data_IF_100590548425
#
_entry.id   IF_100590548425
#
_cell.length_a   1.000
_cell.length_b   1.000
_cell.length_c   1.000
_cell.angle_alpha   90.00
_cell.angle_beta   90.00
_cell.angle_gamma   90.00
#
_symmetry.space_group_name_H-M   'P 1'
#
loop_
_entity.id
_entity.type
_entity.pdbx_description
1 polymer ?
#
# COMPACT_ATOMS: atom_id res chain seq x y z
N UNK A 1 12.12 12.74 19.85
CA UNK A 1 11.35 11.40 20.10
C UNK A 1 11.20 10.49 19.06
N UNK A 2 12.25 9.02 19.24
CA UNK A 2 11.93 8.59 18.49
C UNK A 2 10.72 7.45 18.01
N UNK A 3 9.97 8.02 17.12
CA UNK A 3 8.53 7.04 16.48
C UNK A 3 8.62 6.06 16.27
N UNK A 4 8.87 4.83 16.72
CA UNK A 4 8.97 3.74 16.31
C UNK A 4 7.65 3.47 15.58
N UNK A 5 7.51 3.45 13.77
CA UNK A 5 7.16 3.19 12.82
C UNK A 5 6.66 1.82 13.15
N UNK A 6 5.27 1.69 13.48
CA UNK A 6 4.65 0.12 13.18
C UNK A 6 3.57 0.01 13.07
N UNK A 7 3.34 -0.79 12.17
CA UNK A 7 1.89 -1.38 11.69
C UNK A 7 1.19 -2.48 12.31
N UNK A 8 -0.10 -2.48 12.98
CA UNK A 8 -0.54 -3.68 13.28
C UNK A 8 -2.22 -4.35 12.34
N UNK A 9 -2.04 -5.51 12.48
CA UNK A 9 -3.32 -6.10 12.07
C UNK A 9 -3.89 -6.76 13.01
N UNK A 10 -4.80 -7.60 13.14
CA UNK A 10 -5.39 -8.42 13.94
C UNK A 10 -6.42 -9.32 13.22
N UNK A 11 -6.60 -10.63 13.64
CA UNK A 11 -7.87 -11.71 13.23
C UNK A 11 -8.10 -12.31 14.18
N UNK A 12 -9.61 -11.98 14.54
CA UNK A 12 -10.46 -13.06 15.20
C UNK A 12 -11.37 -14.03 14.38
N UNK A 13 -11.31 -15.35 14.81
CA UNK A 13 -11.33 -16.33 14.47
C UNK A 13 -11.91 -17.46 15.28
N UNK A 14 -12.56 -18.22 14.25
CA UNK A 14 -13.24 -19.99 15.66
C UNK A 14 -12.44 -21.11 14.57
N UNK A 15 -11.36 -21.92 15.13
CA UNK A 15 -10.73 -22.67 14.34
C UNK A 15 -9.99 -23.37 15.20
N UNK A 16 -9.22 -24.21 15.12
CA UNK A 16 -7.64 -25.27 15.91
C UNK A 16 -6.54 -24.24 15.81
N UNK A 17 -5.69 -24.30 17.01
CA UNK A 17 -4.95 -23.31 16.92
C UNK A 17 -3.32 -23.56 15.96
N UNK A 18 -3.11 -24.98 16.46
CA UNK A 18 -1.68 -25.39 15.84
C UNK A 18 -1.58 -25.47 14.26
N UNK A 19 -2.37 -25.18 13.54
CA UNK A 19 -2.46 -24.98 11.83
C UNK A 19 -2.12 -23.47 11.72
N UNK A 20 -2.95 -22.29 12.47
CA UNK A 20 -3.47 -20.94 11.55
C UNK A 20 -1.80 -20.22 11.67
N UNK A 21 -0.97 -20.11 12.56
CA UNK A 21 -0.20 -19.63 12.15
C UNK A 21 1.00 -19.90 10.99
N UNK A 22 1.27 -21.15 10.96
CA UNK A 22 1.91 -22.02 9.97
C UNK A 22 1.27 -21.45 8.46
N UNK A 23 -0.37 -21.47 8.32
CA UNK A 23 -0.76 -20.57 7.00
C UNK A 23 -0.41 -19.68 7.06
N UNK A 24 -0.72 -18.45 7.95
CA UNK A 24 -0.76 -17.09 7.87
C UNK A 24 0.85 -17.04 7.76
N UNK A 25 1.68 -17.61 7.96
CA UNK A 25 2.88 -17.00 7.74
C UNK A 25 3.27 -17.72 5.87
N UNK A 26 2.56 -18.37 5.87
CA UNK A 26 3.38 -18.85 4.50
C UNK A 26 2.30 -18.16 3.45
N UNK A 27 0.84 -17.83 4.17
CA UNK A 27 0.33 -17.22 3.27
C UNK A 27 0.99 -15.20 2.72
N UNK A 28 1.69 -14.81 3.81
CA UNK A 28 2.29 -13.62 4.13
C UNK A 28 3.62 -14.07 3.58
N UNK A 29 4.11 -14.68 3.72
CA UNK A 29 5.36 -15.03 2.63
C UNK A 29 5.60 -14.94 1.38
N UNK A 30 4.40 -15.51 0.74
CA UNK A 30 4.03 -15.29 -0.96
C UNK A 30 3.55 -14.27 -0.82
N UNK A 31 2.62 -13.43 -0.21
CA UNK A 31 2.55 -12.07 -0.45
C UNK A 31 3.49 -10.84 -0.62
N UNK A 32 4.25 -11.11 0.36
CA UNK A 32 6.06 -10.31 0.51
C UNK A 32 6.43 -10.34 -0.89
N UNK A 33 6.83 -11.88 -1.07
CA UNK A 33 7.55 -11.79 -2.68
C UNK A 33 7.16 -11.36 -4.06
N UNK A 34 5.27 -11.58 -3.91
CA UNK A 34 4.61 -11.14 -5.06
C UNK A 34 4.79 -9.22 -5.01
N UNK A 35 5.62 -8.88 -3.81
CA UNK A 35 5.33 -7.00 -3.64
C UNK A 35 6.62 -6.95 -3.64
N UNK A 36 7.66 -7.79 -3.92
CA UNK A 36 8.76 -7.65 -4.11
C UNK A 36 10.28 -7.68 -3.19
N UNK A 37 9.49 -7.99 -2.11
CA UNK A 37 9.77 -8.36 -0.72
C UNK A 37 10.47 -10.26 -0.65
N UNK A 38 11.15 -10.45 -1.22
CA UNK A 38 12.10 -11.55 -0.40
C UNK A 38 11.98 -11.99 0.48
N UNK A 39 12.00 -13.08 1.63
CA UNK A 39 11.81 -12.98 2.47
C UNK A 39 13.07 -13.89 3.07
N UNK A 40 14.32 -13.04 3.92
CA UNK A 40 15.73 -14.21 3.95
C UNK A 40 15.88 -14.65 5.33
N UNK A 41 15.06 -14.25 5.89
CA UNK A 41 14.25 -15.04 7.63
C UNK A 41 13.36 -15.43 7.63
N UNK A 42 13.19 -17.07 8.48
CA UNK A 42 11.98 -17.53 9.10
C UNK A 42 12.28 -17.85 10.26
N UNK A 43 12.03 -17.62 11.59
CA UNK A 43 11.79 -18.02 12.68
C UNK A 43 10.78 -18.61 13.41
N UNK A 44 10.75 -19.38 13.80
CA UNK A 44 9.54 -20.21 14.90
C UNK A 44 10.05 -20.26 16.34
N UNK A 45 9.58 -19.59 17.32
CA UNK A 45 9.71 -19.58 18.50
C UNK A 45 8.34 -19.55 19.51
N UNK A 46 8.50 -21.01 20.04
CA UNK A 46 7.69 -20.98 20.81
C UNK A 46 6.34 -21.85 20.15
N UNK A 47 5.19 -22.14 20.31
CA UNK A 47 3.74 -23.11 19.59
C UNK A 47 3.36 -21.44 18.59
N UNK A 48 3.49 -20.13 19.33
CA UNK A 48 2.68 -19.32 19.36
C UNK A 48 3.27 -18.05 18.82
N UNK A 49 4.73 -18.19 18.29
CA UNK A 49 4.93 -16.97 17.36
C UNK A 49 6.03 -17.15 16.50
N UNK A 50 5.50 -16.62 15.04
CA UNK A 50 6.55 -16.91 13.91
C UNK A 50 7.20 -15.26 13.68
N UNK A 51 8.31 -15.36 13.39
CA UNK A 51 8.95 -14.17 12.72
C UNK A 51 9.65 -13.81 11.26
N UNK A 52 9.26 -13.18 10.64
CA UNK A 52 9.48 -12.96 9.33
C UNK A 52 10.63 -12.13 9.11
N UNK A 53 11.21 -12.11 8.31
CA UNK A 53 12.30 -10.75 7.66
C UNK A 53 12.91 -10.58 6.77
N UNK A 54 12.71 -9.11 5.97
CA UNK A 54 13.46 -9.33 4.44
C UNK A 54 14.19 -7.81 4.55
N UNK A 55 14.55 -7.34 3.38
CA UNK A 55 15.20 -6.36 3.30
C UNK A 55 14.83 -4.66 4.02
N UNK A 56 13.35 -5.18 4.24
CA UNK A 56 12.42 -3.35 3.81
C UNK A 56 11.72 -3.55 5.26
N UNK A 57 11.72 -5.08 5.59
CA UNK A 57 10.59 -5.14 7.35
C UNK A 57 10.66 -6.38 7.97
N UNK A 58 10.42 -6.28 9.10
CA UNK A 58 10.54 -7.01 10.34
C UNK A 58 9.11 -7.32 10.52
N UNK A 59 8.84 -9.06 10.14
CA UNK A 59 7.25 -9.01 10.94
C UNK A 59 7.07 -10.25 11.95
N UNK A 60 6.35 -10.34 12.70
CA UNK A 60 6.09 -10.49 14.03
C UNK A 60 4.60 -11.12 13.63
N UNK A 61 4.13 -12.45 13.68
CA UNK A 61 3.23 -12.87 14.10
C UNK A 61 3.00 -13.78 15.36
N UNK A 62 1.58 -13.44 16.15
CA UNK A 62 1.62 -14.32 17.12
C UNK A 62 0.45 -14.73 17.50
N UNK A 63 -0.24 -16.02 18.53
CA UNK A 63 -1.43 -16.42 18.50
C UNK A 63 -1.92 -15.83 20.02
N UNK A 64 -2.64 -14.79 20.28
CA UNK A 64 -3.17 -15.01 21.60
C UNK A 64 -4.15 -15.11 21.55
N UNK A 65 -4.18 -16.13 23.11
CA UNK A 65 -5.14 -16.50 23.20
C UNK A 65 -6.26 -15.76 24.04
N UNK A 66 -7.35 -15.43 23.27
CA UNK A 66 -8.53 -14.99 23.84
C UNK A 66 -8.88 -15.87 24.91
N UNK A 67 -9.55 -15.44 26.50
CA UNK A 67 -9.99 -16.20 27.37
C UNK A 67 -11.32 -16.45 26.76
N UNK A 68 -11.11 -18.16 26.83
CA UNK A 68 -12.06 -19.31 26.69
C UNK A 68 -13.18 -18.98 27.75
N UNK A 69 -14.40 -18.40 27.31
CA UNK A 69 -15.81 -18.43 27.80
C UNK A 69 -16.21 -19.85 28.20
N UNK A 70 -15.84 -20.40 29.31
CA UNK A 70 -16.40 -21.17 29.75
C UNK A 70 -17.84 -21.47 29.93
N UNK A 71 -18.31 -21.49 28.78
CA UNK A 71 -20.17 -21.84 28.86
C UNK A 71 -20.44 -23.60 28.79
N UNK A 72 -21.13 -24.49 29.93
CA UNK A 72 -21.69 -25.80 30.22
C UNK A 72 -20.97 -26.67 29.27
N UNK A 73 -19.39 -27.10 29.88
CA UNK A 73 -19.34 -28.56 29.73
C UNK A 73 -18.58 -28.96 28.51
N UNK A 74 -18.93 -28.17 27.69
CA UNK A 74 -17.92 -28.87 26.15
C UNK A 74 -17.12 -27.79 25.88
N UNK A 75 -16.24 -28.31 25.91
CA UNK A 75 -14.75 -27.06 25.26
C UNK A 75 -15.50 -27.48 24.14
N UNK A 76 -16.05 -26.05 23.74
CA UNK A 76 -15.82 -25.28 22.65
C UNK A 76 -14.43 -24.74 22.57
N UNK A 77 -13.51 -24.82 21.25
CA UNK A 77 -12.28 -24.07 21.41
C UNK A 77 -12.82 -22.56 20.85
N UNK A 78 -12.55 -21.68 21.98
CA UNK A 78 -12.43 -20.47 21.85
C UNK A 78 -12.40 -19.46 20.79
N UNK A 79 -12.92 -18.22 21.05
CA UNK A 79 -12.47 -17.66 19.82
C UNK A 79 -10.59 -17.47 19.61
N UNK A 80 -10.19 -17.21 18.56
CA UNK A 80 -8.46 -17.27 18.72
C UNK A 80 -8.10 -15.79 18.30
N UNK A 81 -6.98 -15.31 18.09
CA UNK A 81 -6.60 -13.92 18.02
C UNK A 81 -5.29 -13.98 17.08
N UNK A 82 -5.00 -13.83 16.20
CA UNK A 82 -3.74 -13.89 15.37
C UNK A 82 -3.53 -12.70 15.19
N UNK A 83 -2.18 -11.93 15.76
CA UNK A 83 -1.86 -10.64 15.47
C UNK A 83 -0.87 -10.91 14.71
N UNK A 84 -0.24 -9.65 14.18
CA UNK A 84 0.30 -9.28 12.86
C UNK A 84 1.17 -7.87 12.90
N UNK A 85 2.52 -7.92 13.05
CA UNK A 85 3.40 -6.78 13.45
C UNK A 85 4.15 -6.45 12.49
N UNK A 86 4.11 -5.36 11.24
CA UNK A 86 4.62 -5.30 11.05
C UNK A 86 5.66 -4.11 11.24
N UNK A 87 6.72 -4.03 11.01
CA UNK A 87 8.00 -2.95 11.60
C UNK A 87 8.91 -2.62 9.98
N UNK A 88 9.10 -1.22 9.65
CA UNK A 88 9.98 -1.24 8.60
C UNK A 88 11.29 -1.39 9.67
N UNK A 89 12.57 -1.88 8.98
CA UNK A 89 14.07 -1.99 9.11
C UNK A 89 14.65 -0.16 8.80
N UNK A 90 14.07 0.21 7.99
CA UNK A 90 14.14 1.89 8.23
C UNK A 90 12.98 3.05 8.14
N UNK A 91 13.02 2.92 9.55
CA UNK A 91 11.75 4.21 10.14
C UNK A 91 11.54 4.96 9.60
N UNK A 92 12.93 5.88 9.58
CA UNK A 92 13.03 7.45 8.47
C UNK A 92 12.69 7.22 7.44
N UNK A 93 13.18 6.50 6.42
CA UNK A 93 12.62 6.77 4.99
C UNK A 93 11.59 5.32 4.36
N UNK A 94 10.60 4.68 5.41
CA UNK A 94 10.01 4.15 5.57
C UNK A 94 8.79 5.20 4.76
N UNK A 95 7.65 4.89 3.39
CA UNK A 95 6.94 4.91 3.15
C UNK A 95 5.68 4.32 3.72
N UNK A 96 5.06 5.25 4.28
CA UNK A 96 3.87 4.83 5.53
C UNK A 96 2.57 4.11 4.70
N UNK A 97 2.21 4.61 3.53
CA UNK A 97 1.35 4.31 2.47
C UNK A 97 1.75 3.23 1.80
N UNK A 98 3.23 2.83 1.32
CA UNK A 98 2.83 1.49 0.87
C UNK A 98 3.10 0.72 2.01
N UNK A 99 3.44 1.04 3.38
CA UNK A 99 3.77 -0.29 3.94
C UNK A 99 2.14 -0.24 4.66
N UNK A 100 1.07 0.35 5.26
CA UNK A 100 -0.13 0.50 5.26
C UNK A 100 -0.98 -0.31 3.77
N UNK A 101 -0.43 -0.14 3.04
CA UNK A 101 -1.09 -0.71 1.53
C UNK A 101 -0.50 -2.70 1.76
N UNK A 102 0.36 -3.08 1.85
CA UNK A 102 1.13 -4.03 2.26
C UNK A 102 0.29 -4.85 3.61
N UNK A 103 0.31 -4.13 4.55
CA UNK A 103 -0.64 -4.32 5.81
C UNK A 103 -2.37 -5.07 5.35
N UNK A 104 -3.00 -4.02 4.76
CA UNK A 104 -4.61 -4.50 3.89
C UNK A 104 -4.52 -5.83 3.38
N UNK A 105 -3.25 -5.31 2.08
CA UNK A 105 -2.93 -6.61 1.43
C UNK A 105 -3.12 -8.52 1.90
N UNK A 106 -2.50 -8.14 3.05
CA UNK A 106 -2.26 -9.90 4.01
C UNK A 106 -3.32 -9.33 4.49
N UNK A 107 -3.86 -8.81 5.55
CA UNK A 107 -5.45 -8.94 5.86
C UNK A 107 -6.45 -9.37 5.23
N UNK A 108 -6.20 -8.52 4.10
CA UNK A 108 -7.07 -9.05 3.32
C UNK A 108 -7.65 -10.91 2.56
N UNK A 109 -5.91 -11.34 2.61
CA UNK A 109 -5.79 -12.66 1.91
C UNK A 109 -6.24 -13.72 3.38
N UNK A 110 -5.51 -13.13 4.83
CA UNK A 110 -5.42 -13.78 5.78
C UNK A 110 -7.29 -13.96 6.58
N UNK A 111 -8.19 -12.82 5.82
CA UNK A 111 -9.56 -12.81 6.68
C UNK A 111 -10.12 -13.94 5.80
N UNK A 112 -9.99 -14.26 4.24
CA UNK A 112 -10.59 -15.05 3.51
C UNK A 112 -9.80 -16.59 4.13
N UNK A 113 -8.78 -16.83 4.19
CA UNK A 113 -7.80 -17.70 4.68
C UNK A 113 -8.33 -18.54 6.11
N UNK A 114 -8.53 -17.62 6.96
CA UNK A 114 -8.94 -17.96 8.54
C UNK A 114 -10.32 -18.34 8.57
N UNK A 115 -10.96 -17.50 7.40
CA UNK A 115 -12.88 -17.25 8.10
C UNK A 115 -13.10 -16.32 8.89
N UNK A 116 -12.03 -15.67 9.19
CA UNK A 116 -12.05 -14.20 10.20
C UNK A 116 -13.03 -13.22 10.27
N UNK A 117 -13.53 -13.34 11.56
CA UNK A 117 -14.83 -12.86 12.05
C UNK A 117 -15.03 -11.00 12.55
N UNK A 118 -13.70 -10.52 13.12
CA UNK A 118 -13.20 -9.49 13.33
C UNK A 118 -12.12 -9.37 13.13
N UNK A 119 -11.47 -7.86 12.40
CA UNK A 119 -10.39 -7.52 11.38
C UNK A 119 -9.89 -6.31 12.77
N UNK A 120 -8.46 -6.03 13.34
CA UNK A 120 -8.31 -4.86 14.03
C UNK A 120 -7.59 -4.21 12.62
N UNK A 121 -7.26 -3.63 12.50
CA UNK A 121 -6.82 -2.40 11.49
C UNK A 121 -6.13 -1.14 11.87
N UNK A 122 -4.67 -1.38 11.63
CA UNK A 122 -3.51 -0.02 11.98
C UNK A 122 -3.13 0.25 14.14
N UNK A 123 -4.55 0.03 14.68
CA UNK A 123 -4.32 0.05 16.32
C UNK A 123 -5.41 -1.03 16.37
N UNK A 124 -4.81 -1.83 17.75
CA UNK A 124 -5.56 -2.74 18.68
C UNK A 124 -6.94 -2.51 18.59
N UNK A 125 -7.43 -0.98 18.94
CA UNK A 125 -8.43 -0.93 19.53
C UNK A 125 -9.63 -0.81 18.09
N UNK A 126 -8.94 -0.29 16.75
CA UNK A 126 -9.92 0.11 15.57
C UNK A 126 -10.30 -1.52 14.80
N UNK A 127 -11.30 -1.87 15.28
CA UNK A 127 -11.88 -3.26 15.16
C UNK A 127 -12.91 -3.07 13.99
N UNK A 128 -13.00 -3.71 13.20
CA UNK A 128 -14.21 -4.15 11.66
C UNK A 128 -14.91 -5.34 11.64
N UNK A 129 -15.80 -5.15 11.26
CA UNK A 129 -16.65 -6.71 10.69
C UNK A 129 -15.95 -7.38 9.43
N UNK A 130 -16.16 -8.30 9.56
CA UNK A 130 -15.22 -8.99 7.98
C UNK A 130 -16.28 -8.32 6.96
N UNK A 131 -17.45 -7.96 7.14
CA UNK A 131 -18.08 -7.10 6.29
C UNK A 131 -17.94 -5.71 5.65
N UNK A 132 -17.69 -4.90 7.05
CA UNK A 132 -16.90 -3.86 6.65
C UNK A 132 -15.59 -3.69 5.92
N UNK A 133 -14.96 -4.63 6.58
CA UNK A 133 -13.29 -4.56 5.98
C UNK A 133 -13.50 -4.77 4.60
N UNK A 134 -14.10 -6.11 4.24
CA UNK A 134 -14.11 -6.76 2.77
C UNK A 134 -14.88 -5.94 1.70
N UNK A 135 -15.92 -4.84 2.39
CA UNK A 135 -16.98 -4.30 1.94
C UNK A 135 -15.95 -2.96 1.06
N UNK A 136 -14.52 -2.82 1.71
CA UNK A 136 -14.09 -1.63 1.09
C UNK A 136 -13.25 -2.39 -0.04
N UNK A 137 -12.99 -3.34 -0.22
CA UNK A 137 -12.06 -4.24 -1.37
C UNK A 137 -13.38 -4.32 -2.82
N UNK A 138 -14.57 -4.26 -2.71
CA UNK A 138 -15.75 -4.91 -3.12
C UNK A 138 -15.79 -3.79 -4.38
N UNK A 139 -15.33 -2.32 -4.12
CA UNK A 139 -15.64 -0.92 -4.79
C UNK A 139 -14.30 -1.30 -5.82
N UNK A 140 -13.59 -1.58 -5.65
CA UNK A 140 -12.31 -1.54 -6.40
C UNK A 140 -12.69 -2.86 -7.58
N UNK A 141 -13.01 -1.95 -8.66
CA UNK A 141 -13.36 -2.95 -10.59
C UNK A 141 -11.52 -3.85 -10.49
N UNK A 142 -11.88 -4.67 -10.65
CA UNK A 142 -10.44 -5.15 -11.14
C UNK A 142 -9.88 -4.29 -12.54
N UNK A 143 -8.83 -3.93 -12.41
CA UNK A 143 -8.65 -3.44 -13.69
C UNK A 143 -8.65 -4.67 -14.79
N UNK A 144 -9.49 -3.80 -16.19
CA UNK A 144 -10.51 -4.54 -17.15
C UNK A 144 -9.33 -5.41 -17.45
N UNK A 145 -9.42 -6.53 -17.83
CA UNK A 145 -8.65 -7.78 -18.03
C UNK A 145 -8.58 -6.82 -19.96
N UNK A 146 -7.32 -7.01 -20.03
CA UNK A 146 -6.69 -6.39 -21.63
C UNK A 146 -8.12 -7.30 -23.03
N UNK A 147 -8.95 -6.38 -23.32
CA UNK A 147 -9.52 -6.47 -24.21
C UNK A 147 -9.10 -7.17 -25.21
N UNK A 148 -8.99 -8.39 -25.86
CA UNK A 148 -8.02 -8.86 -26.92
C UNK A 148 -8.03 -7.94 -28.26
N UNK A 149 -6.78 -7.43 -27.71
CA UNK A 149 -6.80 -5.85 -28.65
C UNK A 149 -6.90 -6.92 -30.60
N UNK A 150 -7.47 -6.34 -30.82
CA UNK A 150 -7.89 -7.10 -32.09
C UNK A 150 -7.18 -7.28 -33.38
N UNK A 151 -6.51 -8.17 -33.67
CA UNK A 151 -5.78 -8.57 -34.85
C UNK A 151 -4.92 -7.68 -35.57
N UNK A 152 -5.90 -6.53 -35.84
CA UNK A 152 -5.61 -5.44 -36.38
C UNK A 152 -4.00 -4.24 -35.62
N UNK A 153 -4.26 -4.29 -34.39
CA UNK A 153 -4.15 -3.35 -33.39
C UNK A 153 -2.09 -4.23 -32.92
N UNK A 154 -2.64 -5.32 -33.15
CA UNK A 154 -1.20 -6.53 -32.79
C UNK A 154 0.02 -5.22 -33.60
N UNK A 155 1.18 -5.35 -32.48
CA UNK A 155 2.47 -4.94 -33.12
C UNK A 155 3.03 -5.69 -34.01
N UNK A 156 3.07 -5.40 -35.49
CA UNK A 156 4.02 -6.16 -36.62
C UNK A 156 5.01 -6.97 -36.15
N UNK A 157 5.59 -8.05 -36.37
CA UNK A 157 6.81 -8.33 -36.25
C UNK A 157 8.10 -7.46 -36.20
N UNK A 158 9.17 -7.85 -35.43
CA UNK A 158 10.10 -6.88 -35.29
C UNK A 158 10.60 -6.55 -36.45
N UNK A 159 10.47 -7.26 -37.60
CA UNK A 159 11.49 -7.59 -38.77
C UNK A 159 10.51 -6.66 -39.82
N UNK A 160 9.03 -6.59 -40.00
CA UNK A 160 8.34 -6.14 -40.25
C UNK A 160 8.34 -4.20 -40.31
N UNK A 161 8.70 -4.33 -38.52
CA UNK A 161 8.79 -2.40 -38.20
C UNK A 161 10.16 -2.09 -37.95
N UNK A 162 10.90 -3.03 -38.33
CA UNK A 162 12.47 -2.55 -38.29
C UNK A 162 12.62 -1.95 -39.90
N UNK A 163 11.59 -2.82 -41.30
CA UNK A 163 12.03 -2.61 -42.18
C UNK A 163 11.29 -1.08 -42.95
N UNK A 164 10.01 -0.76 -42.20
CA UNK A 164 9.31 0.47 -42.54
C UNK A 164 9.96 1.25 -41.47
N UNK A 165 10.49 1.00 -40.39
CA UNK A 165 11.68 2.44 -39.92
C UNK A 165 13.07 3.09 -40.25
N UNK A 166 13.48 1.66 -41.31
CA UNK A 166 14.57 1.94 -42.10
C UNK A 166 14.45 2.59 -43.15
N UNK A 167 13.17 2.10 -43.95
CA UNK A 167 12.11 2.75 -45.27
C UNK A 167 12.22 4.32 -44.92
N UNK A 168 11.99 4.93 -43.69
CA UNK A 168 11.04 6.19 -43.14
C UNK A 168 12.66 6.63 -42.85
N UNK A 169 13.37 6.19 -41.72
CA UNK A 169 14.92 7.14 -42.20
C UNK A 169 15.39 7.42 -43.28
N UNK A 170 15.53 6.42 -44.10
CA UNK A 170 16.29 6.68 -45.43
C UNK A 170 14.95 7.84 -46.51
N UNK A 171 14.25 7.85 -46.31
CA UNK A 171 12.94 9.32 -46.57
C UNK A 171 13.37 10.52 -46.19
N UNK A 172 13.90 10.45 -44.91
CA UNK A 172 14.03 11.67 -43.90
C UNK A 172 15.74 11.98 -44.27
N UNK A 173 16.41 11.06 -44.93
CA UNK A 173 17.72 11.43 -44.98
C UNK A 173 17.87 11.96 -46.34
N UNK A 174 17.27 11.86 -47.38
CA UNK A 174 16.92 12.60 -48.96
C UNK A 174 16.06 13.67 -48.29
N UNK A 175 16.07 14.17 -47.44
CA UNK A 175 15.24 16.27 -46.92
C UNK A 175 16.18 16.35 -46.56
N UNK A 176 17.11 17.63 -47.80
CA UNK A 176 18.17 18.03 -47.38
C UNK A 176 18.11 19.05 -45.67
N UNK A 177 18.69 18.47 -44.98
CA UNK A 177 18.56 19.24 -43.59
C UNK A 177 18.87 20.82 -43.65
N UNK A 178 18.17 21.86 -44.06
CA UNK A 178 18.67 23.20 -43.14
C UNK A 178 19.21 22.90 -41.65
N UNK A 179 20.05 23.71 -41.77
CA UNK A 179 20.88 22.98 -39.95
C UNK A 179 19.79 24.09 -39.05
N UNK A 180 18.99 23.09 -38.76
CA UNK A 180 18.38 23.77 -37.37
C UNK A 180 19.32 23.73 -36.11
N UNK A 181 19.73 24.56 -35.23
CA UNK A 181 20.14 25.07 -34.16
C UNK A 181 19.70 24.35 -33.44
N UNK A 182 20.71 23.71 -32.88
CA UNK A 182 20.16 22.86 -31.59
C UNK A 182 19.50 23.41 -29.98
N UNK A 183 18.56 22.96 -30.29
CA UNK A 183 17.23 23.01 -29.45
C UNK A 183 17.83 22.19 -28.21
N UNK A 184 18.08 23.14 -26.85
CA UNK A 184 18.23 22.85 -25.50
C UNK A 184 17.56 21.56 -25.25
N UNK A 185 17.72 20.35 -24.53
CA UNK A 185 17.44 19.34 -23.75
C UNK A 185 16.23 19.86 -22.85
N UNK A 186 16.29 21.01 -21.73
CA UNK A 186 15.50 21.47 -21.14
C UNK A 186 14.06 21.57 -21.41
N UNK A 187 14.09 21.66 -22.39
CA UNK A 187 12.63 21.85 -22.99
C UNK A 187 11.41 20.56 -22.71
N UNK A 188 11.86 19.76 -23.13
CA UNK A 188 10.93 17.92 -22.32
C UNK A 188 10.62 17.72 -21.65
N UNK A 189 10.96 18.40 -20.46
CA UNK A 189 10.65 18.14 -19.17
C UNK A 189 9.58 19.09 -18.71
N UNK A 190 9.27 19.94 -19.33
CA UNK A 190 8.31 21.57 -19.60
C UNK A 190 6.84 20.98 -19.54
N UNK A 191 7.10 19.94 -20.42
CA UNK A 191 5.38 19.48 -21.09
C UNK A 191 5.01 18.79 -20.52
N UNK A 192 5.04 17.40 -19.61
CA UNK A 192 4.64 17.46 -18.65
C UNK A 192 3.59 17.98 -17.33
N UNK A 193 4.65 19.29 -17.24
CA UNK A 193 4.02 20.03 -15.96
C UNK A 193 3.27 20.34 -16.29
N UNK A 194 2.52 20.98 -17.72
CA UNK A 194 1.38 21.89 -17.92
C UNK A 194 0.20 21.09 -17.55
N UNK A 195 0.43 19.60 -17.90
CA UNK A 195 -1.00 18.99 -17.56
C UNK A 195 -1.28 18.84 -16.58
N UNK A 196 -0.59 18.54 -15.45
CA UNK A 196 -1.24 18.35 -14.03
C UNK A 196 -1.56 19.77 -13.30
N UNK A 197 -0.91 20.98 -14.09
CA UNK A 197 -1.27 22.33 -13.08
C UNK A 197 -2.76 22.82 -14.36
N UNK A 198 -3.31 22.11 -15.18
CA UNK A 198 -4.12 22.58 -16.08
C UNK A 198 -5.69 21.78 -15.32
N UNK A 199 -5.58 20.48 -14.58
CA UNK A 199 -6.97 20.30 -13.95
C UNK A 199 -7.10 21.07 -12.55
N UNK A 200 -6.44 22.29 -12.23
CA UNK A 200 -6.89 22.57 -10.98
C UNK A 200 -7.38 24.00 -11.01
N UNK A 201 -8.31 24.49 -11.93
CA UNK A 201 -9.35 25.38 -11.66
C UNK A 201 -10.44 25.29 -12.03
N UNK A 202 -11.94 24.65 -11.65
CA UNK A 202 -12.66 25.74 -10.66
C UNK A 202 -13.04 25.19 -9.42
N UNK A 203 -13.37 25.30 -8.51
CA UNK A 203 -14.41 26.01 -7.97
C UNK A 203 -14.14 26.88 -6.30
N UNK A 204 -14.04 28.48 -7.14
CA UNK A 204 -14.23 29.44 -6.31
C UNK A 204 -15.08 29.48 -5.16
N UNK A 205 -14.68 29.35 -4.17
CA UNK A 205 -15.83 29.78 -3.03
C UNK A 205 -15.05 31.45 -2.47
N UNK A 206 -15.49 32.47 -2.63
CA UNK A 206 -14.85 33.40 -2.46
C UNK A 206 -14.53 33.88 -0.86
N UNK A 207 -13.38 34.04 -0.23
CA UNK A 207 -13.19 34.71 0.85
C UNK A 207 -12.22 35.72 0.69
N UNK A 208 -12.92 37.34 1.06
CA UNK A 208 -12.58 38.43 0.81
C UNK A 208 -11.38 38.38 2.28
N UNK A 209 -10.37 38.45 2.04
CA UNK A 209 -8.83 39.05 2.93
C UNK A 209 -9.74 40.73 3.48
N UNK A 210 -9.69 41.52 4.54
CA UNK A 210 -8.58 42.03 4.93
C UNK A 210 -7.31 41.97 5.70
N UNK A 211 -6.44 42.78 5.59
CA UNK A 211 -5.18 43.10 6.04
C UNK A 211 -4.97 43.94 7.36
N UNK A 212 -4.06 43.55 8.34
CA UNK A 212 -3.55 44.71 8.64
C UNK A 212 -4.16 45.74 10.41
N UNK A 213 -4.05 45.16 11.42
CA UNK A 213 -3.56 46.38 12.09
C UNK A 213 -2.71 45.48 13.69
N UNK A 214 -1.35 45.72 13.87
CA UNK A 214 -0.93 46.39 14.23
C UNK A 214 -1.19 46.38 15.92
N UNK A 215 -0.02 45.71 16.65
CA UNK A 215 0.95 46.54 17.97
C UNK A 215 0.05 46.66 18.89
N UNK A 216 1.42 46.68 20.20
CA UNK A 216 1.44 46.80 21.31
C UNK A 216 0.34 47.16 22.33
N UNK A 217 0.59 47.16 23.52
CA UNK A 217 1.64 47.14 24.88
C UNK A 217 0.92 46.64 25.90
N UNK A 218 2.03 45.58 26.75
CA UNK A 218 2.97 45.65 28.03
C UNK A 218 2.49 46.11 28.62
N UNK A 219 1.97 46.45 29.90
CA UNK A 219 2.06 46.61 31.11
C UNK A 219 0.98 45.74 32.31
N UNK A 220 1.38 45.11 32.98
CA UNK A 220 2.15 45.57 34.48
C UNK A 220 0.81 46.13 35.52
N UNK A 221 1.02 45.49 36.55
CA UNK A 221 -0.26 46.09 37.84
C UNK A 221 -1.70 45.54 37.41
N UNK A 222 -2.26 45.16 38.81
CA UNK A 222 -1.57 44.75 40.33
C UNK A 222 -2.97 45.59 41.20
N UNK A 223 -3.42 44.91 42.04
CA UNK A 223 -4.67 44.97 43.06
C UNK A 223 -5.97 45.55 42.79
N UNK A 224 -7.22 45.14 43.33
CA UNK A 224 -7.32 44.89 44.85
C UNK A 224 -8.05 43.58 44.94
#
# INVERSE_FOLDING_TARGET
MAHTTKFHGGLTYYGLPGSALAKCSCTIADTLEEYGHSVDQFSAHDSDVIALACDQYRLVLRLDDQPSDIQAGKVRAGPQRVVISLQPNFPKHCDAELSEMLMAIMLYRLVNLLGAEHIEWMTPSARLTRKQFLGVFAKIRPMQTPQPISANERFAPIEQTAEELDQHCSAMQNVSVVPATKADPSQRFASWAGILMRSSEFRFVTRVAPLTACAVLLQSSGVI
#
